data_IF_472704268553
#
_entry.id   IF_472704268553
#
_cell.length_a   1.000
_cell.length_b   1.000
_cell.length_c   1.000
_cell.angle_alpha   90.00
_cell.angle_beta   90.00
_cell.angle_gamma   90.00
#
_symmetry.space_group_name_H-M   'P 1'
#
loop_
_entity.id
_entity.type
_entity.pdbx_description
1 polymer ?
2 non-polymer ?
3 water ?
#
# COMPACT_ATOMS: atom_id res chain seq x y z
N UNK A 1 5.82 3.14 23.03
CA UNK A 1 4.38 3.24 23.42
C UNK A 1 3.57 4.23 22.56
N UNK A 2 2.24 4.07 22.58
CA UNK A 2 1.28 4.91 21.83
C UNK A 2 0.11 5.23 22.71
N UNK A 3 -0.46 6.40 22.51
CA UNK A 3 -1.69 6.81 23.20
C UNK A 3 -2.68 7.46 22.22
N UNK A 4 -3.92 6.97 22.22
CA UNK A 4 -4.93 7.61 21.42
C UNK A 4 -5.44 8.87 22.13
N UNK A 5 -5.25 10.04 21.58
CA UNK A 5 -5.76 11.26 22.20
C UNK A 5 -7.13 11.80 21.72
N UNK A 6 -7.56 11.36 20.57
CA UNK A 6 -8.87 11.72 20.02
C UNK A 6 -9.15 10.73 18.91
N UNK A 7 -10.44 10.34 18.72
CA UNK A 7 -11.59 10.88 19.40
C UNK A 7 -11.90 10.19 20.74
N UNK A 8 -12.82 10.80 21.46
CA UNK A 8 -13.45 10.19 22.62
C UNK A 8 -14.59 9.24 22.18
N UNK A 9 -14.94 8.30 23.06
CA UNK A 9 -15.95 7.31 22.73
C UNK A 9 -17.31 7.89 22.44
N UNK A 10 -17.62 9.06 23.00
CA UNK A 10 -18.90 9.72 22.73
C UNK A 10 -18.90 10.75 21.62
N UNK A 11 -17.88 10.72 20.77
CA UNK A 11 -17.75 11.71 19.70
C UNK A 11 -19.03 11.70 18.84
N UNK A 12 -19.45 12.88 18.44
CA UNK A 12 -20.54 13.07 17.48
C UNK A 12 -19.96 13.06 16.10
N UNK A 13 -20.25 12.00 15.34
CA UNK A 13 -19.80 11.94 13.97
C UNK A 13 -20.90 11.39 13.05
N UNK A 14 -20.84 11.79 11.80
CA UNK A 14 -21.81 11.38 10.75
C UNK A 14 -21.11 10.73 9.55
N UNK A 15 -21.83 9.85 8.91
CA UNK A 15 -21.35 9.27 7.67
C UNK A 15 -20.99 10.29 6.63
N UNK A 16 -19.94 9.94 5.95
CA UNK A 16 -19.29 10.72 4.93
C UNK A 16 -18.70 12.00 5.35
N UNK A 17 -18.50 12.24 6.65
CA UNK A 17 -17.80 13.43 7.13
C UNK A 17 -16.52 12.93 7.78
N UNK A 18 -15.53 13.79 7.84
CA UNK A 18 -14.22 13.33 8.22
C UNK A 18 -14.12 13.44 9.74
N UNK A 19 -13.57 12.41 10.33
CA UNK A 19 -13.27 12.40 11.74
C UNK A 19 -11.73 12.37 11.95
N UNK A 20 -11.24 13.25 12.81
CA UNK A 20 -9.79 13.31 13.11
C UNK A 20 -9.39 12.35 14.21
N UNK A 21 -8.38 11.56 13.94
CA UNK A 21 -7.83 10.71 14.98
C UNK A 21 -6.47 11.27 15.33
N UNK A 22 -6.19 11.37 16.61
CA UNK A 22 -4.87 11.89 17.05
C UNK A 22 -4.21 10.96 18.07
N UNK A 23 -2.89 10.96 18.09
CA UNK A 23 -2.14 10.07 18.98
C UNK A 23 -0.81 10.67 19.40
N UNK A 24 -0.37 10.36 20.61
CA UNK A 24 1.05 10.65 20.95
C UNK A 24 1.79 9.32 20.88
N UNK A 25 3.12 9.35 20.82
CA UNK A 25 3.91 8.13 20.77
C UNK A 25 5.33 8.49 21.21
N UNK A 26 5.98 7.55 21.83
CA UNK A 26 7.36 7.79 22.28
C UNK A 26 8.00 6.50 22.68
N UNK A 27 9.33 6.53 22.85
CA UNK A 27 10.08 5.30 23.02
C UNK A 27 11.42 5.62 23.65
N UNK A 28 11.62 5.12 24.85
CA UNK A 28 12.85 5.35 25.60
C UNK A 28 14.11 4.56 25.11
N UNK A 29 13.96 3.52 24.28
CA UNK A 29 15.16 2.84 23.71
C UNK A 29 15.66 3.64 22.47
N UNK A 30 14.81 3.70 21.46
CA UNK A 30 15.12 4.38 20.21
C UNK A 30 13.89 5.08 19.67
N UNK A 31 13.74 5.14 18.35
CA UNK A 31 12.90 6.17 17.74
C UNK A 31 11.58 5.60 17.18
N UNK A 32 10.52 6.37 17.29
CA UNK A 32 9.25 6.02 16.66
C UNK A 32 9.36 6.24 15.16
N UNK A 33 9.19 5.21 14.35
CA UNK A 33 9.24 5.38 12.90
C UNK A 33 7.91 5.88 12.31
N UNK A 34 6.80 5.40 12.86
CA UNK A 34 5.49 5.80 12.39
C UNK A 34 4.47 5.34 13.37
N UNK A 35 3.28 5.94 13.19
CA UNK A 35 2.05 5.55 13.92
C UNK A 35 1.06 5.21 12.83
N UNK A 36 0.54 3.98 12.88
CA UNK A 36 -0.53 3.57 11.98
C UNK A 36 -1.87 3.81 12.70
N UNK A 37 -2.86 4.12 11.88
CA UNK A 37 -4.22 4.41 12.30
C UNK A 37 -5.06 3.34 11.70
N UNK A 38 -5.90 2.76 12.55
CA UNK A 38 -6.69 1.60 12.19
C UNK A 38 -8.18 1.86 12.52
N UNK A 39 -9.03 1.36 11.63
CA UNK A 39 -10.46 1.29 11.87
C UNK A 39 -10.92 -0.19 11.69
N UNK A 40 -11.57 -0.75 12.69
CA UNK A 40 -11.95 -2.14 12.67
C UNK A 40 -10.78 -3.01 12.33
N UNK A 41 -9.63 -2.66 12.90
CA UNK A 41 -8.46 -3.55 12.73
C UNK A 41 -7.74 -3.42 11.38
N UNK A 42 -8.24 -2.54 10.51
CA UNK A 42 -7.67 -2.33 9.17
C UNK A 42 -6.92 -1.01 9.15
N UNK A 43 -5.70 -1.03 8.66
CA UNK A 43 -4.86 0.18 8.55
C UNK A 43 -5.44 1.12 7.50
N UNK A 44 -5.77 2.37 7.88
CA UNK A 44 -6.34 3.32 6.98
C UNK A 44 -5.22 4.25 6.53
N UNK A 45 -4.13 4.28 7.31
CA UNK A 45 -3.02 5.15 6.92
C UNK A 45 -2.01 5.33 8.06
N UNK A 46 -0.98 6.11 7.79
CA UNK A 46 0.13 6.27 8.77
C UNK A 46 0.55 7.69 8.85
N UNK A 47 1.18 8.06 9.93
CA UNK A 47 1.85 9.34 10.00
C UNK A 47 3.23 9.06 10.57
N UNK A 48 4.25 9.65 9.93
CA UNK A 48 5.64 9.53 10.33
C UNK A 48 6.21 10.67 11.14
N UNK A 49 5.45 11.75 11.30
CA UNK A 49 5.90 12.91 12.08
C UNK A 49 4.84 13.38 13.05
N UNK A 50 5.26 13.51 14.31
CA UNK A 50 4.48 14.18 15.35
C UNK A 50 4.22 15.67 14.97
N UNK A 51 3.03 16.20 15.30
CA UNK A 51 2.00 15.48 16.05
C UNK A 51 1.28 14.51 15.11
N UNK A 52 1.04 13.29 15.58
CA UNK A 52 0.52 12.21 14.72
C UNK A 52 -0.99 12.37 14.57
N UNK A 53 -1.47 12.53 13.35
CA UNK A 53 -2.88 12.77 13.10
C UNK A 53 -3.29 12.17 11.79
N UNK A 54 -4.58 11.82 11.69
CA UNK A 54 -5.14 11.29 10.47
C UNK A 54 -6.59 11.66 10.39
N UNK A 55 -7.12 11.82 9.19
CA UNK A 55 -8.57 12.03 9.03
C UNK A 55 -9.14 10.80 8.32
N UNK A 56 -10.30 10.34 8.83
CA UNK A 56 -10.98 9.18 8.31
C UNK A 56 -12.34 9.58 7.81
N UNK A 57 -12.67 9.21 6.56
CA UNK A 57 -14.00 9.38 6.00
C UNK A 57 -14.99 8.44 6.76
N UNK A 58 -15.81 9.01 7.61
CA UNK A 58 -16.54 8.17 8.60
C UNK A 58 -17.67 7.35 7.86
N UNK A 59 -17.88 6.14 8.35
CA UNK A 59 -18.90 5.20 7.79
C UNK A 59 -19.79 4.90 9.01
N UNK A 60 -21.07 4.95 8.73
CA UNK A 60 -22.10 4.77 9.76
C UNK A 60 -21.92 3.49 10.55
N UNK A 61 -22.46 3.50 11.79
CA UNK A 61 -22.44 2.38 12.70
C UNK A 61 -21.31 2.31 13.72
N UNK A 62 -21.18 1.16 14.36
CA UNK A 62 -20.18 0.90 15.35
C UNK A 62 -18.81 0.69 14.71
N UNK A 63 -17.78 1.39 15.26
CA UNK A 63 -16.41 1.13 14.81
C UNK A 63 -15.46 1.29 15.92
N UNK A 64 -14.38 0.51 15.86
CA UNK A 64 -13.27 0.65 16.76
C UNK A 64 -12.12 1.29 16.04
N UNK A 65 -11.66 2.40 16.57
CA UNK A 65 -10.52 3.16 16.02
C UNK A 65 -9.33 2.82 16.88
N UNK A 66 -8.22 2.49 16.25
CA UNK A 66 -7.00 2.23 17.05
C UNK A 66 -5.76 2.87 16.43
N UNK A 67 -4.73 2.96 17.25
CA UNK A 67 -3.41 3.46 16.82
C UNK A 67 -2.35 2.42 17.31
N UNK A 68 -1.31 2.17 16.50
CA UNK A 68 -0.15 1.34 16.85
C UNK A 68 1.13 2.09 16.51
N UNK A 69 2.00 2.29 17.49
CA UNK A 69 3.30 2.90 17.18
C UNK A 69 4.28 1.80 16.72
N UNK A 70 5.14 2.15 15.75
CA UNK A 70 6.19 1.27 15.29
C UNK A 70 7.57 1.91 15.50
N UNK A 71 8.50 1.12 16.02
CA UNK A 71 9.86 1.61 16.32
C UNK A 71 10.77 1.53 15.07
N UNK A 72 12.06 1.80 15.27
CA UNK A 72 13.02 1.73 14.15
C UNK A 72 13.28 0.29 13.62
N UNK A 73 12.93 -0.73 14.41
CA UNK A 73 12.97 -2.11 13.92
C UNK A 73 11.64 -2.56 13.29
N UNK A 74 10.72 -1.60 13.12
CA UNK A 74 9.40 -1.85 12.56
C UNK A 74 8.64 -2.87 13.40
N UNK A 75 8.86 -2.80 14.72
CA UNK A 75 8.17 -3.61 15.71
C UNK A 75 7.01 -2.82 16.32
N UNK A 76 5.86 -3.50 16.49
CA UNK A 76 4.61 -2.88 16.95
C UNK A 76 4.43 -2.73 18.48
N UNK A 77 3.93 -1.56 18.91
CA UNK A 77 3.36 -1.35 20.25
C UNK A 77 2.05 -2.09 20.42
N UNK A 78 1.70 -2.41 21.67
CA UNK A 78 0.32 -2.67 22.00
C UNK A 78 -0.57 -1.49 21.46
N UNK A 79 -1.71 -1.83 20.81
CA UNK A 79 -2.60 -0.76 20.33
C UNK A 79 -3.28 -0.01 21.46
N UNK A 80 -3.57 1.26 21.20
CA UNK A 80 -4.56 1.99 21.94
C UNK A 80 -5.80 2.09 21.06
N UNK A 81 -6.97 1.89 21.64
CA UNK A 81 -8.19 1.93 20.88
C UNK A 81 -9.35 2.67 21.59
N UNK A 82 -10.36 3.01 20.80
CA UNK A 82 -11.61 3.58 21.33
C UNK A 82 -12.75 3.08 20.48
N UNK A 83 -13.91 2.87 21.12
CA UNK A 83 -15.11 2.49 20.33
C UNK A 83 -16.01 3.70 20.15
N UNK A 84 -16.51 3.88 18.92
CA UNK A 84 -17.37 4.98 18.60
C UNK A 84 -18.59 4.49 17.85
N UNK A 85 -19.54 5.39 17.69
CA UNK A 85 -20.73 5.15 16.82
C UNK A 85 -20.90 6.31 15.93
N UNK A 86 -21.01 6.06 14.63
CA UNK A 86 -21.10 7.07 13.61
C UNK A 86 -22.57 7.10 13.16
N UNK A 87 -23.16 8.27 13.19
CA UNK A 87 -24.56 8.40 12.78
C UNK A 87 -24.71 8.26 11.27
N UNK A 88 -25.96 8.12 10.83
CA UNK A 88 -26.29 8.12 9.43
C UNK A 88 -25.93 9.46 8.82
N UNK A 89 -25.47 9.41 7.59
CA UNK A 89 -25.16 10.59 6.81
C UNK A 89 -26.32 11.54 6.85
N UNK A 90 -26.06 12.83 6.99
CA UNK A 90 -27.12 13.86 6.97
C UNK A 90 -27.53 14.11 5.54
N UNK B 1 18.42 -17.07 12.62
CA UNK B 1 17.53 -16.37 13.60
C UNK B 1 16.71 -15.32 12.86
N UNK B 2 15.41 -15.51 12.82
CA UNK B 2 14.52 -14.68 12.01
C UNK B 2 13.20 -14.58 12.67
N UNK B 3 12.65 -13.38 12.81
CA UNK B 3 11.34 -13.27 13.40
C UNK B 3 10.44 -12.52 12.44
N UNK B 4 9.23 -13.02 12.28
CA UNK B 4 8.27 -12.35 11.43
C UNK B 4 7.77 -11.18 12.27
N UNK B 5 7.82 -9.97 11.75
CA UNK B 5 7.26 -8.79 12.43
C UNK B 5 5.88 -8.34 11.89
N UNK B 6 5.54 -8.82 10.69
CA UNK B 6 4.23 -8.50 10.05
C UNK B 6 4.06 -9.51 8.97
N UNK B 7 2.82 -9.96 8.74
CA UNK B 7 1.63 -9.63 9.44
C UNK B 7 1.42 -10.33 10.79
N UNK B 8 0.50 -9.75 11.57
CA UNK B 8 -0.03 -10.35 12.77
C UNK B 8 -1.16 -11.26 12.34
N UNK B 9 -1.44 -12.24 13.17
CA UNK B 9 -2.46 -13.19 12.86
C UNK B 9 -3.84 -12.62 12.61
N UNK B 10 -4.11 -11.46 13.19
CA UNK B 10 -5.38 -10.83 13.04
C UNK B 10 -5.44 -9.75 11.94
N UNK B 11 -4.44 -9.75 11.07
CA UNK B 11 -4.44 -8.78 9.99
C UNK B 11 -5.72 -8.74 9.18
N UNK B 12 -6.16 -7.56 8.82
CA UNK B 12 -7.31 -7.39 7.89
C UNK B 12 -6.69 -7.23 6.51
N UNK B 13 -6.96 -8.20 5.62
CA UNK B 13 -6.53 -8.16 4.26
C UNK B 13 -7.58 -8.73 3.34
N UNK B 14 -7.55 -8.27 2.12
CA UNK B 14 -8.54 -8.65 1.08
C UNK B 14 -7.87 -9.32 -0.11
N UNK B 15 -8.63 -10.17 -0.81
CA UNK B 15 -8.15 -10.77 -2.03
C UNK B 15 -7.79 -9.71 -3.02
N UNK B 16 -6.76 -10.02 -3.76
CA UNK B 16 -6.17 -9.18 -4.80
C UNK B 16 -5.48 -7.88 -4.35
N UNK B 17 -5.30 -7.68 -3.07
CA UNK B 17 -4.59 -6.56 -2.56
C UNK B 17 -3.29 -7.08 -1.99
N UNK B 18 -2.26 -6.24 -2.03
CA UNK B 18 -0.99 -6.67 -1.54
C UNK B 18 -0.84 -6.63 -0.02
N UNK B 19 -0.34 -7.74 0.50
CA UNK B 19 0.02 -7.86 1.83
C UNK B 19 1.55 -7.85 2.08
N UNK B 20 1.97 -6.95 2.94
CA UNK B 20 3.40 -6.78 3.28
C UNK B 20 3.82 -7.77 4.38
N UNK B 21 4.86 -8.56 4.07
CA UNK B 21 5.47 -9.45 4.99
C UNK B 21 6.84 -8.86 5.38
N UNK B 22 7.08 -8.75 6.66
CA UNK B 22 8.32 -8.18 7.21
C UNK B 22 8.96 -9.13 8.24
N UNK B 23 10.31 -9.15 8.25
CA UNK B 23 11.06 -9.98 9.18
C UNK B 23 12.36 -9.29 9.56
N UNK B 24 12.83 -9.58 10.77
CA UNK B 24 14.17 -9.26 11.21
C UNK B 24 14.92 -10.59 11.22
N UNK B 25 16.24 -10.54 11.05
CA UNK B 25 17.06 -11.75 11.16
C UNK B 25 18.45 -11.36 11.64
N UNK B 26 19.16 -12.29 12.29
CA UNK B 26 20.54 -12.06 12.79
C UNK B 26 21.24 -13.37 13.21
N UNK B 31 26.39 -14.70 9.59
CA UNK B 31 25.90 -13.88 8.51
C UNK B 31 24.61 -14.49 8.00
N UNK B 32 23.73 -13.63 7.50
CA UNK B 32 22.49 -14.05 6.86
C UNK B 32 22.64 -13.73 5.40
N UNK B 33 22.50 -14.76 4.55
CA UNK B 33 22.62 -14.59 3.12
C UNK B 33 21.30 -14.15 2.48
N UNK B 34 20.19 -14.67 2.99
CA UNK B 34 18.88 -14.29 2.45
C UNK B 34 17.83 -14.77 3.42
N UNK B 35 16.70 -14.07 3.40
CA UNK B 35 15.42 -14.57 4.00
C UNK B 35 14.44 -14.86 2.84
N UNK B 36 13.87 -16.07 2.89
CA UNK B 36 12.84 -16.52 2.00
C UNK B 36 11.50 -16.28 2.67
N UNK B 37 10.56 -15.87 1.83
CA UNK B 37 9.18 -15.60 2.23
C UNK B 37 8.32 -16.71 1.59
N UNK B 38 7.43 -17.33 2.39
CA UNK B 38 6.68 -18.47 1.98
C UNK B 38 5.20 -18.23 2.33
N UNK B 39 4.35 -18.74 1.44
CA UNK B 39 2.90 -18.79 1.69
C UNK B 39 2.45 -20.24 1.43
N UNK B 40 1.81 -20.81 2.43
CA UNK B 40 1.41 -22.21 2.42
C UNK B 40 2.58 -23.11 2.04
N UNK B 41 3.78 -22.76 2.56
CA UNK B 41 4.90 -23.64 2.41
C UNK B 41 5.64 -23.53 1.09
N UNK B 42 5.17 -22.63 0.24
CA UNK B 42 5.76 -22.34 -1.07
C UNK B 42 6.53 -21.04 -1.06
N UNK B 43 7.77 -21.06 -1.54
CA UNK B 43 8.54 -19.82 -1.58
C UNK B 43 7.97 -18.85 -2.60
N UNK B 44 7.66 -17.63 -2.18
CA UNK B 44 7.17 -16.60 -3.09
C UNK B 44 8.32 -15.65 -3.52
N UNK B 45 9.39 -15.61 -2.73
CA UNK B 45 10.53 -14.78 -3.12
C UNK B 45 11.44 -14.63 -1.93
N UNK B 46 12.48 -13.81 -2.09
CA UNK B 46 13.52 -13.67 -1.09
C UNK B 46 13.94 -12.24 -1.01
N UNK B 47 14.53 -11.87 0.12
CA UNK B 47 15.12 -10.54 0.24
C UNK B 47 16.49 -10.78 0.83
N UNK B 48 17.48 -10.12 0.24
CA UNK B 48 18.88 -10.38 0.59
C UNK B 48 19.49 -9.37 1.55
N UNK B 49 18.83 -8.22 1.78
CA UNK B 49 19.38 -7.19 2.64
C UNK B 49 18.33 -6.68 3.64
N UNK B 50 18.68 -6.54 4.92
CA UNK B 50 17.77 -5.99 5.90
C UNK B 50 17.51 -4.53 5.57
N UNK B 51 16.30 -4.01 5.92
CA UNK B 51 15.16 -4.72 6.51
C UNK B 51 14.51 -5.70 5.52
N UNK B 52 14.22 -6.91 5.98
CA UNK B 52 13.71 -7.92 5.09
C UNK B 52 12.17 -7.75 4.89
N UNK B 53 11.78 -7.53 3.65
CA UNK B 53 10.39 -7.25 3.30
C UNK B 53 10.01 -7.92 1.98
N UNK B 54 8.71 -8.24 1.83
CA UNK B 54 8.19 -8.74 0.58
C UNK B 54 6.73 -8.39 0.55
N UNK B 55 6.18 -8.22 -0.66
CA UNK B 55 4.73 -7.99 -0.89
C UNK B 55 4.16 -9.19 -1.59
N UNK B 56 2.98 -9.65 -1.07
CA UNK B 56 2.29 -10.82 -1.63
C UNK B 56 0.88 -10.43 -2.08
N UNK B 57 0.55 -10.74 -3.31
CA UNK B 57 -0.82 -10.49 -3.85
C UNK B 57 -1.68 -11.51 -3.14
N UNK B 58 -2.51 -11.02 -2.25
CA UNK B 58 -3.28 -11.92 -1.35
C UNK B 58 -4.37 -12.69 -2.10
N UNK B 59 -4.56 -13.92 -1.64
CA UNK B 59 -5.58 -14.86 -2.10
C UNK B 59 -6.53 -15.05 -0.90
N UNK B 60 -7.81 -14.87 -1.15
CA UNK B 60 -8.81 -15.09 -0.09
C UNK B 60 -8.66 -16.46 0.59
N UNK B 61 -9.11 -16.54 1.86
CA UNK B 61 -9.09 -17.74 2.68
C UNK B 61 -7.94 -17.84 3.68
N UNK B 62 -7.83 -19.00 4.31
CA UNK B 62 -6.84 -19.30 5.32
C UNK B 62 -5.50 -19.50 4.66
N UNK B 63 -4.42 -18.85 5.19
CA UNK B 63 -3.06 -19.04 4.63
C UNK B 63 -2.07 -18.99 5.76
N UNK B 64 -0.94 -19.67 5.60
CA UNK B 64 0.10 -19.61 6.61
C UNK B 64 1.32 -18.98 5.97
N UNK B 65 1.74 -17.82 6.50
CA UNK B 65 2.84 -17.01 5.96
C UNK B 65 4.05 -17.38 6.82
N UNK B 66 5.16 -17.64 6.17
CA UNK B 66 6.40 -17.89 6.94
C UNK B 66 7.59 -17.27 6.33
N UNK B 67 8.64 -17.27 7.13
CA UNK B 67 9.97 -16.75 6.73
C UNK B 67 11.00 -17.74 7.23
N UNK B 68 12.01 -17.96 6.40
CA UNK B 68 13.13 -18.82 6.73
C UNK B 68 14.39 -18.06 6.44
N UNK B 69 15.28 -18.00 7.41
CA UNK B 69 16.57 -17.33 7.24
C UNK B 69 17.65 -18.34 6.84
N UNK B 70 18.58 -17.93 5.98
CA UNK B 70 19.61 -18.87 5.48
C UNK B 70 20.95 -18.23 5.71
N UNK B 71 21.91 -19.05 6.12
CA UNK B 71 23.25 -18.54 6.41
C UNK B 71 24.11 -18.67 5.15
N UNK B 72 25.37 -18.32 5.30
CA UNK B 72 26.35 -18.39 4.21
C UNK B 72 26.56 -19.81 3.60
N UNK B 73 26.18 -20.83 4.33
CA UNK B 73 26.38 -22.23 3.92
C UNK B 73 25.06 -22.84 3.40
N UNK B 74 24.07 -21.96 3.20
CA UNK B 74 22.68 -22.32 2.89
C UNK B 74 22.02 -23.23 3.94
N UNK B 75 22.47 -23.18 5.20
CA UNK B 75 21.72 -23.83 6.29
C UNK B 75 20.49 -22.98 6.59
N UNK B 76 19.33 -23.64 6.60
CA UNK B 76 18.02 -23.02 6.95
C UNK B 76 17.80 -23.00 8.48
N UNK B 77 17.30 -21.86 8.97
CA UNK B 77 16.74 -21.66 10.29
C UNK B 77 15.41 -22.34 10.41
N UNK B 78 15.03 -22.67 11.65
CA UNK B 78 13.64 -22.91 11.92
C UNK B 78 12.77 -21.77 11.34
N UNK B 79 11.68 -22.13 10.66
CA UNK B 79 10.84 -21.03 10.21
C UNK B 79 10.08 -20.31 11.29
N UNK B 80 9.81 -19.03 11.09
CA UNK B 80 8.76 -18.33 11.87
C UNK B 80 7.51 -18.24 11.03
N UNK B 81 6.34 -18.50 11.62
CA UNK B 81 5.12 -18.49 10.78
C UNK B 81 3.99 -17.80 11.53
N UNK B 82 2.97 -17.44 10.79
CA UNK B 82 1.79 -16.84 11.30
C UNK B 82 0.65 -17.36 10.41
N UNK B 83 -0.52 -17.61 11.03
CA UNK B 83 -1.74 -17.96 10.29
C UNK B 83 -2.65 -16.75 10.14
N UNK B 84 -3.10 -16.52 8.91
CA UNK B 84 -3.99 -15.43 8.65
C UNK B 84 -5.22 -15.84 7.87
N UNK B 85 -6.16 -14.93 7.84
CA UNK B 85 -7.37 -15.12 7.00
C UNK B 85 -7.55 -13.94 6.10
N UNK B 86 -7.63 -14.21 4.78
CA UNK B 86 -7.78 -13.16 3.77
C UNK B 86 -9.24 -13.08 3.34
N UNK B 87 -9.81 -11.89 3.49
CA UNK B 87 -11.24 -11.76 3.11
C UNK B 87 -11.45 -11.78 1.64
N UNK B 88 -12.70 -12.00 1.23
CA UNK B 88 -13.09 -11.86 -0.17
C UNK B 88 -12.67 -10.58 -0.79
N UNK B 89 -12.14 -10.67 -2.01
CA UNK B 89 -11.88 -9.47 -2.79
C UNK B 89 -13.13 -8.57 -2.69
N UNK B 90 -12.90 -7.29 -2.47
CA UNK B 90 -13.97 -6.36 -2.22
C UNK B 90 -14.89 -6.36 -3.46
N UNK C 1 -0.85 -12.60 -26.03
CA UNK C 1 -0.09 -11.31 -25.93
C UNK C 1 -0.12 -10.75 -24.50
N UNK C 2 0.76 -9.75 -24.24
CA UNK C 2 0.86 -9.07 -22.92
C UNK C 2 1.00 -7.59 -23.15
N UNK C 3 0.43 -6.81 -22.22
CA UNK C 3 0.60 -5.37 -22.14
C UNK C 3 0.96 -4.90 -20.76
N UNK C 4 2.06 -4.16 -20.62
CA UNK C 4 2.38 -3.53 -19.30
C UNK C 4 1.53 -2.28 -19.09
N UNK C 5 0.73 -2.24 -18.04
CA UNK C 5 -0.14 -1.12 -17.76
C UNK C 5 0.36 -0.11 -16.76
N UNK C 6 1.34 -0.52 -15.96
CA UNK C 6 1.94 0.33 -14.95
C UNK C 6 3.23 -0.39 -14.57
N UNK C 7 4.30 0.36 -14.26
CA UNK C 7 4.35 1.81 -14.21
C UNK C 7 4.61 2.45 -15.61
N UNK C 8 4.40 3.75 -15.71
CA UNK C 8 4.86 4.59 -16.80
C UNK C 8 6.33 4.96 -16.59
N UNK C 9 6.97 5.38 -17.68
CA UNK C 9 8.38 5.67 -17.68
C UNK C 9 8.75 6.80 -16.76
N UNK C 10 7.83 7.73 -16.52
CA UNK C 10 8.06 8.86 -15.64
C UNK C 10 7.60 8.65 -14.20
N UNK C 11 7.45 7.39 -13.81
CA UNK C 11 6.96 7.05 -12.49
C UNK C 11 7.87 7.69 -11.41
N UNK C 12 7.24 8.25 -10.38
CA UNK C 12 8.00 8.74 -9.20
C UNK C 12 8.10 7.55 -8.22
N UNK C 13 9.34 7.08 -7.99
CA UNK C 13 9.64 5.94 -7.17
C UNK C 13 10.99 6.10 -6.44
N UNK C 14 11.06 5.59 -5.27
CA UNK C 14 12.19 5.72 -4.35
C UNK C 14 12.76 4.33 -4.00
N UNK C 15 14.06 4.28 -3.80
CA UNK C 15 14.74 3.05 -3.37
C UNK C 15 14.12 2.50 -2.09
N UNK C 16 14.04 1.18 -2.04
CA UNK C 16 13.54 0.40 -0.93
C UNK C 16 12.06 0.58 -0.65
N UNK C 17 11.32 1.14 -1.60
CA UNK C 17 9.86 1.24 -1.45
C UNK C 17 9.27 0.40 -2.58
N UNK C 18 8.14 -0.22 -2.31
CA UNK C 18 7.49 -1.12 -3.25
C UNK C 18 6.81 -0.38 -4.36
N UNK C 19 7.09 -0.85 -5.57
CA UNK C 19 6.57 -0.32 -6.71
C UNK C 19 5.66 -1.42 -7.38
N UNK C 20 4.45 -1.02 -7.72
CA UNK C 20 3.43 -1.95 -8.30
C UNK C 20 3.59 -2.03 -9.84
N UNK C 21 3.75 -3.28 -10.33
CA UNK C 21 3.77 -3.51 -11.75
C UNK C 21 2.47 -4.27 -12.11
N UNK C 22 1.82 -3.80 -13.16
CA UNK C 22 0.56 -4.40 -13.57
C UNK C 22 0.56 -4.69 -15.06
N UNK C 23 -0.20 -5.68 -15.46
CA UNK C 23 -0.32 -6.00 -16.86
C UNK C 23 -1.66 -6.63 -17.11
N UNK C 24 -2.01 -6.61 -18.38
CA UNK C 24 -3.09 -7.45 -18.91
C UNK C 24 -2.43 -8.48 -19.87
N UNK C 25 -3.10 -9.60 -20.12
CA UNK C 25 -2.61 -10.59 -21.08
C UNK C 25 -3.86 -11.31 -21.64
N UNK C 26 -3.77 -11.82 -22.85
CA UNK C 26 -4.84 -12.65 -23.40
C UNK C 26 -4.28 -13.48 -24.50
N UNK C 27 -5.03 -14.55 -24.84
CA UNK C 27 -4.68 -15.40 -25.96
C UNK C 27 -5.99 -15.75 -26.65
N UNK C 28 -6.01 -15.56 -27.96
CA UNK C 28 -7.27 -15.64 -28.74
C UNK C 28 -7.93 -17.00 -28.54
N UNK C 29 -7.31 -18.05 -29.09
CA UNK C 29 -7.78 -19.40 -28.86
C UNK C 29 -6.65 -20.14 -28.18
N UNK C 30 -6.86 -20.38 -26.88
CA UNK C 30 -5.78 -20.64 -25.95
C UNK C 30 -6.15 -20.04 -24.60
N UNK C 31 -5.15 -19.80 -23.75
CA UNK C 31 -5.39 -19.50 -22.35
C UNK C 31 -4.02 -19.17 -21.77
N UNK C 32 -3.91 -18.04 -21.07
CA UNK C 32 -2.61 -17.62 -20.50
C UNK C 32 -2.41 -18.43 -19.25
N UNK C 33 -1.26 -19.07 -19.15
CA UNK C 33 -0.94 -19.79 -17.97
C UNK C 33 -0.30 -18.91 -16.88
N UNK C 34 0.52 -17.93 -17.27
CA UNK C 34 1.16 -17.08 -16.27
C UNK C 34 1.74 -15.88 -16.99
N UNK C 35 1.89 -14.82 -16.21
CA UNK C 35 2.69 -13.63 -16.59
C UNK C 35 3.85 -13.58 -15.64
N UNK C 36 5.06 -13.52 -16.22
CA UNK C 36 6.27 -13.27 -15.47
C UNK C 36 6.56 -11.76 -15.48
N UNK C 37 7.09 -11.32 -14.36
CA UNK C 37 7.50 -9.92 -14.20
C UNK C 37 9.00 -9.93 -14.10
N UNK C 38 9.69 -9.01 -14.79
CA UNK C 38 11.13 -9.00 -14.91
C UNK C 38 11.67 -7.61 -14.58
N UNK C 39 12.84 -7.58 -13.90
CA UNK C 39 13.58 -6.34 -13.72
C UNK C 39 14.96 -6.57 -14.34
N UNK C 40 15.40 -5.66 -15.20
CA UNK C 40 16.66 -5.85 -15.88
C UNK C 40 16.88 -7.22 -16.48
N UNK C 41 15.81 -7.81 -17.03
CA UNK C 41 15.87 -9.12 -17.65
C UNK C 41 15.86 -10.34 -16.78
N UNK C 42 15.73 -10.18 -15.45
CA UNK C 42 15.66 -11.30 -14.49
C UNK C 42 14.23 -11.33 -13.98
N UNK C 43 13.70 -12.53 -13.89
CA UNK C 43 12.33 -12.75 -13.38
C UNK C 43 12.32 -12.52 -11.87
N UNK C 44 11.41 -11.66 -11.39
CA UNK C 44 11.28 -11.33 -9.99
C UNK C 44 10.14 -12.17 -9.44
N UNK C 45 9.23 -12.60 -10.31
CA UNK C 45 8.07 -13.42 -9.81
C UNK C 45 7.03 -13.53 -10.93
N UNK C 46 5.96 -14.26 -10.63
CA UNK C 46 4.95 -14.54 -11.62
C UNK C 46 3.60 -14.39 -10.94
N UNK C 47 2.61 -14.17 -11.79
CA UNK C 47 1.15 -14.18 -11.44
C UNK C 47 0.38 -15.00 -12.47
N UNK C 48 -0.55 -15.83 -11.94
CA UNK C 48 -1.30 -16.76 -12.77
C UNK C 48 -2.79 -16.49 -12.87
N UNK C 49 -3.28 -15.39 -12.30
CA UNK C 49 -4.66 -14.93 -12.51
C UNK C 49 -4.77 -13.45 -12.64
N UNK C 50 -5.63 -13.03 -13.53
CA UNK C 50 -6.00 -11.61 -13.59
C UNK C 50 -6.71 -11.22 -12.31
N UNK C 51 -6.51 -9.97 -11.82
CA UNK C 51 -5.69 -8.91 -12.55
C UNK C 51 -4.25 -9.18 -12.32
N UNK C 52 -3.42 -9.23 -13.37
CA UNK C 52 -2.03 -9.64 -13.19
C UNK C 52 -1.23 -8.47 -12.56
N UNK C 53 -0.57 -8.72 -11.46
CA UNK C 53 0.11 -7.64 -10.71
C UNK C 53 1.20 -8.19 -9.86
N UNK C 54 2.23 -7.37 -9.59
CA UNK C 54 3.35 -7.76 -8.76
C UNK C 54 3.83 -6.49 -8.04
N UNK C 55 4.44 -6.65 -6.86
CA UNK C 55 5.05 -5.51 -6.15
C UNK C 55 6.55 -5.83 -6.10
N UNK C 56 7.37 -4.86 -6.52
CA UNK C 56 8.81 -5.00 -6.47
C UNK C 56 9.44 -4.01 -5.51
N UNK C 57 10.31 -4.50 -4.64
CA UNK C 57 11.09 -3.64 -3.70
C UNK C 57 12.14 -2.89 -4.53
N UNK C 58 11.88 -1.61 -4.74
CA UNK C 58 12.65 -0.93 -5.81
C UNK C 58 14.10 -0.75 -5.37
N UNK C 59 14.95 -0.84 -6.40
CA UNK C 59 16.42 -0.63 -6.30
C UNK C 59 16.71 0.69 -7.02
N UNK C 60 17.47 1.55 -6.35
CA UNK C 60 17.95 2.83 -6.92
C UNK C 60 18.50 2.75 -8.32
N UNK C 61 18.30 3.84 -9.06
CA UNK C 61 18.91 3.96 -10.41
C UNK C 61 18.03 3.55 -11.58
N UNK C 62 18.66 3.43 -12.77
CA UNK C 62 17.93 3.12 -13.99
C UNK C 62 17.61 1.66 -14.04
N UNK C 63 16.35 1.33 -14.39
CA UNK C 63 15.96 -0.13 -14.51
C UNK C 63 14.92 -0.28 -15.61
N UNK C 64 14.93 -1.47 -16.22
CA UNK C 64 13.93 -1.89 -17.19
C UNK C 64 13.02 -2.87 -16.50
N UNK C 65 11.74 -2.58 -16.58
CA UNK C 65 10.73 -3.46 -16.04
C UNK C 65 10.12 -4.09 -17.28
N UNK C 66 9.84 -5.37 -17.21
CA UNK C 66 9.15 -5.97 -18.33
C UNK C 66 8.21 -7.04 -17.86
N UNK C 67 7.34 -7.41 -18.80
CA UNK C 67 6.39 -8.55 -18.56
C UNK C 67 6.38 -9.46 -19.79
N UNK C 68 6.28 -10.76 -19.57
CA UNK C 68 6.23 -11.77 -20.60
C UNK C 68 5.03 -12.66 -20.25
N UNK C 69 4.10 -12.80 -21.18
CA UNK C 69 2.97 -13.76 -20.99
C UNK C 69 3.35 -15.17 -21.51
N UNK C 70 2.82 -16.21 -20.92
CA UNK C 70 3.07 -17.59 -21.32
C UNK C 70 1.70 -18.27 -21.53
N UNK C 71 1.57 -18.94 -22.66
CA UNK C 71 0.32 -19.65 -22.99
C UNK C 71 0.24 -21.07 -22.37
N UNK C 72 -0.75 -21.86 -22.78
CA UNK C 72 -0.90 -23.19 -22.23
C UNK C 72 0.22 -24.18 -22.61
N UNK C 73 0.97 -23.90 -23.69
CA UNK C 73 2.12 -24.74 -24.08
C UNK C 73 3.46 -24.17 -23.56
N UNK C 74 3.35 -23.18 -22.67
CA UNK C 74 4.48 -22.50 -22.05
C UNK C 74 5.21 -21.66 -23.12
N UNK C 75 4.50 -21.26 -24.18
CA UNK C 75 5.12 -20.45 -25.23
C UNK C 75 5.16 -18.99 -24.75
N UNK C 76 6.35 -18.34 -24.84
CA UNK C 76 6.46 -16.91 -24.45
C UNK C 76 6.05 -15.89 -25.48
N UNK C 77 5.38 -14.82 -25.00
CA UNK C 77 5.11 -13.64 -25.82
C UNK C 77 6.39 -12.82 -25.94
N UNK C 78 6.44 -11.98 -26.97
CA UNK C 78 7.31 -10.79 -26.93
C UNK C 78 7.10 -10.03 -25.60
N UNK C 79 8.20 -9.62 -24.94
CA UNK C 79 8.03 -8.82 -23.74
C UNK C 79 7.48 -7.40 -24.01
N UNK C 80 6.78 -6.86 -23.03
CA UNK C 80 6.47 -5.44 -23.03
C UNK C 80 7.27 -4.85 -21.87
N UNK C 81 7.87 -3.71 -22.14
CA UNK C 81 8.85 -3.09 -21.24
C UNK C 81 8.62 -1.61 -21.01
N UNK C 82 9.25 -1.13 -19.95
CA UNK C 82 9.30 0.29 -19.69
C UNK C 82 10.57 0.56 -18.94
N UNK C 83 11.24 1.67 -19.29
CA UNK C 83 12.41 2.10 -18.51
C UNK C 83 12.02 3.16 -17.47
N UNK C 84 12.58 3.02 -16.27
CA UNK C 84 12.27 3.90 -15.19
C UNK C 84 13.57 4.30 -14.46
N UNK C 85 13.42 5.30 -13.62
CA UNK C 85 14.53 5.79 -12.78
C UNK C 85 14.03 5.86 -11.40
N UNK C 86 14.66 5.05 -10.55
CA UNK C 86 14.32 4.97 -9.10
C UNK C 86 15.22 5.95 -8.31
N UNK C 87 14.61 6.94 -7.67
CA UNK C 87 15.37 7.92 -6.92
C UNK C 87 16.01 7.32 -5.72
N UNK C 88 17.01 8.02 -5.17
CA UNK C 88 17.68 7.55 -4.00
C UNK C 88 16.66 7.41 -2.83
N UNK C 89 16.83 6.35 -2.07
CA UNK C 89 16.00 6.08 -0.88
C UNK C 89 15.88 7.33 -0.03
N UNK C 90 14.66 7.60 0.44
CA UNK C 90 14.44 8.78 1.25
C UNK C 90 14.48 8.45 2.77
N UNK D 1 -16.23 11.45 -16.34
CA UNK D 1 -15.46 11.69 -15.06
C UNK D 1 -14.30 10.71 -15.13
N UNK D 2 -13.49 10.50 -14.08
CA UNK D 2 -13.59 11.06 -12.69
C UNK D 2 -12.77 12.33 -12.65
N UNK D 3 -13.33 13.42 -12.17
CA UNK D 3 -12.65 14.69 -12.24
C UNK D 3 -12.37 15.15 -10.82
N UNK D 4 -11.19 15.70 -10.63
CA UNK D 4 -10.87 16.38 -9.37
C UNK D 4 -11.78 17.59 -9.24
N UNK D 5 -12.49 17.71 -8.13
CA UNK D 5 -13.30 18.88 -7.85
C UNK D 5 -12.73 19.83 -6.81
N UNK D 6 -11.80 19.32 -6.00
CA UNK D 6 -11.01 20.12 -5.08
C UNK D 6 -9.76 19.35 -4.78
N UNK D 7 -8.62 20.04 -4.48
CA UNK D 7 -8.50 21.49 -4.48
C UNK D 7 -8.30 22.05 -5.89
N UNK D 8 -8.51 23.36 -5.99
CA UNK D 8 -8.06 24.19 -7.10
C UNK D 8 -6.60 24.60 -6.98
N UNK D 9 -6.02 24.96 -8.11
CA UNK D 9 -4.62 25.30 -8.18
C UNK D 9 -4.25 26.46 -7.29
N UNK D 10 -5.19 27.36 -7.07
CA UNK D 10 -4.96 28.53 -6.26
C UNK D 10 -5.43 28.41 -4.78
N UNK D 11 -5.57 27.18 -4.33
CA UNK D 11 -6.04 26.96 -3.01
C UNK D 11 -5.10 27.60 -1.99
N UNK D 12 -5.65 28.18 -0.93
CA UNK D 12 -4.90 28.70 0.21
C UNK D 12 -4.92 27.60 1.24
N UNK D 13 -3.76 27.01 1.48
CA UNK D 13 -3.57 25.89 2.42
C UNK D 13 -2.24 25.99 3.11
N UNK D 14 -2.23 25.57 4.35
CA UNK D 14 -1.10 25.72 5.31
C UNK D 14 -0.54 24.36 5.69
N UNK D 15 0.75 24.29 5.90
CA UNK D 15 1.36 23.10 6.39
C UNK D 15 0.76 22.60 7.68
N UNK D 16 0.71 21.29 7.81
CA UNK D 16 0.20 20.62 9.01
C UNK D 16 -1.30 20.88 9.25
N UNK D 17 -2.05 21.21 8.17
CA UNK D 17 -3.43 21.29 8.25
C UNK D 17 -3.97 20.34 7.18
N UNK D 18 -5.11 19.74 7.47
CA UNK D 18 -5.61 18.79 6.49
C UNK D 18 -6.29 19.52 5.34
N UNK D 19 -6.00 19.04 4.16
CA UNK D 19 -6.55 19.51 2.96
C UNK D 19 -7.43 18.41 2.30
N UNK D 20 -8.66 18.79 2.00
CA UNK D 20 -9.66 17.89 1.38
C UNK D 20 -9.49 17.79 -0.11
N UNK D 21 -9.34 16.55 -0.60
CA UNK D 21 -9.31 16.28 -1.96
C UNK D 21 -10.61 15.57 -2.35
N UNK D 22 -11.27 16.07 -3.40
CA UNK D 22 -12.56 15.49 -3.80
C UNK D 22 -12.62 15.26 -5.31
N UNK D 23 -13.40 14.28 -5.69
CA UNK D 23 -13.53 13.92 -7.07
C UNK D 23 -14.96 13.45 -7.34
N UNK D 24 -15.46 13.80 -8.52
CA UNK D 24 -16.84 13.53 -8.92
C UNK D 24 -16.76 12.66 -10.14
N UNK D 25 -17.52 11.56 -10.13
CA UNK D 25 -17.24 10.44 -11.00
C UNK D 25 -18.31 9.38 -10.96
N UNK D 31 -18.68 2.15 -14.34
CA UNK D 31 -18.42 1.24 -13.19
C UNK D 31 -17.06 1.48 -12.56
N UNK D 32 -17.05 1.89 -11.28
CA UNK D 32 -15.81 2.31 -10.62
C UNK D 32 -15.63 1.52 -9.35
N UNK D 33 -14.52 0.81 -9.27
CA UNK D 33 -14.21 -0.01 -8.13
C UNK D 33 -13.54 0.82 -7.05
N UNK D 34 -12.73 1.82 -7.45
CA UNK D 34 -12.10 2.71 -6.44
C UNK D 34 -11.53 3.90 -7.13
N UNK D 35 -11.36 4.99 -6.37
CA UNK D 35 -10.50 6.08 -6.77
C UNK D 35 -9.32 6.18 -5.80
N UNK D 36 -8.11 6.25 -6.36
CA UNK D 36 -6.92 6.47 -5.58
C UNK D 36 -6.60 7.97 -5.62
N UNK D 37 -6.08 8.40 -4.49
CA UNK D 37 -5.66 9.81 -4.33
C UNK D 37 -4.16 9.75 -4.17
N UNK D 38 -3.48 10.64 -4.89
CA UNK D 38 -2.04 10.65 -4.94
C UNK D 38 -1.51 12.08 -4.68
N UNK D 39 -0.35 12.12 -3.99
CA UNK D 39 0.37 13.34 -3.77
C UNK D 39 1.79 13.07 -4.34
N UNK D 40 2.25 13.92 -5.28
CA UNK D 40 3.52 13.73 -5.93
C UNK D 40 3.73 12.33 -6.45
N UNK D 41 2.67 11.74 -7.01
CA UNK D 41 2.80 10.44 -7.65
C UNK D 41 2.74 9.25 -6.74
N UNK D 42 2.55 9.47 -5.43
CA UNK D 42 2.43 8.38 -4.47
C UNK D 42 0.98 8.33 -3.97
N UNK D 43 0.43 7.12 -3.95
CA UNK D 43 -0.92 6.91 -3.44
C UNK D 43 -0.95 7.17 -1.92
N UNK D 44 -1.81 8.07 -1.47
CA UNK D 44 -1.96 8.32 -0.04
C UNK D 44 -3.16 7.54 0.52
N UNK D 45 -4.07 7.10 -0.38
CA UNK D 45 -5.20 6.30 0.08
C UNK D 45 -6.24 6.23 -1.05
N UNK D 46 -7.32 5.53 -0.76
CA UNK D 46 -8.36 5.28 -1.71
C UNK D 46 -9.73 5.41 -1.08
N UNK D 47 -10.72 5.66 -1.93
CA UNK D 47 -12.14 5.69 -1.55
C UNK D 47 -12.93 4.85 -2.56
N UNK D 48 -13.89 4.03 -2.07
CA UNK D 48 -14.58 3.10 -2.96
C UNK D 48 -16.05 3.42 -3.09
N UNK D 49 -16.51 4.52 -2.51
CA UNK D 49 -17.90 4.95 -2.73
C UNK D 49 -18.03 6.46 -2.78
N UNK D 50 -18.81 6.97 -3.72
CA UNK D 50 -19.21 8.36 -3.71
C UNK D 50 -19.89 8.72 -2.39
N UNK D 51 -19.71 9.98 -1.91
CA UNK D 51 -18.82 11.01 -2.51
C UNK D 51 -17.36 10.68 -2.34
N UNK D 52 -16.60 10.64 -3.46
CA UNK D 52 -15.19 10.27 -3.39
C UNK D 52 -14.37 11.43 -2.77
N UNK D 53 -13.70 11.15 -1.67
CA UNK D 53 -13.02 12.21 -0.92
C UNK D 53 -12.00 11.66 -0.02
N UNK D 54 -11.00 12.48 0.28
CA UNK D 54 -9.87 12.09 1.11
C UNK D 54 -9.34 13.36 1.76
N UNK D 55 -8.81 13.20 2.97
CA UNK D 55 -8.12 14.28 3.71
C UNK D 55 -6.62 13.95 3.72
N UNK D 56 -5.78 14.95 3.38
CA UNK D 56 -4.34 14.79 3.40
C UNK D 56 -3.71 15.83 4.36
N UNK D 57 -2.87 15.38 5.31
CA UNK D 57 -2.10 16.33 6.19
C UNK D 57 -1.04 17.00 5.32
N UNK D 58 -1.28 18.27 5.05
CA UNK D 58 -0.54 18.99 4.01
C UNK D 58 0.91 19.21 4.46
N UNK D 59 1.75 19.03 3.47
CA UNK D 59 3.20 19.29 3.58
C UNK D 59 3.45 20.60 2.80
N UNK D 60 4.27 21.43 3.41
CA UNK D 60 4.69 22.72 2.83
C UNK D 60 5.32 22.55 1.47
N UNK D 61 5.18 23.60 0.71
CA UNK D 61 5.81 23.73 -0.58
C UNK D 61 4.93 23.30 -1.73
N UNK D 62 5.54 23.17 -2.91
CA UNK D 62 4.90 22.72 -4.15
C UNK D 62 4.56 21.27 -4.07
N UNK D 63 3.33 20.92 -4.50
CA UNK D 63 2.88 19.51 -4.59
C UNK D 63 1.89 19.37 -5.70
N UNK D 64 1.82 18.16 -6.25
CA UNK D 64 0.91 17.78 -7.31
C UNK D 64 -0.08 16.75 -6.81
N UNK D 65 -1.35 17.09 -6.74
CA UNK D 65 -2.40 16.21 -6.17
C UNK D 65 -3.10 15.60 -7.38
N UNK D 66 -3.41 14.30 -7.31
CA UNK D 66 -4.06 13.68 -8.46
C UNK D 66 -5.01 12.63 -7.95
N UNK D 67 -5.90 12.21 -8.86
CA UNK D 67 -6.87 11.13 -8.59
C UNK D 67 -6.84 10.24 -9.84
N UNK D 68 -6.93 8.93 -9.60
CA UNK D 68 -6.90 7.92 -10.67
C UNK D 68 -8.06 7.00 -10.37
N UNK D 69 -8.99 6.90 -11.34
CA UNK D 69 -10.14 5.98 -11.16
C UNK D 69 -9.83 4.58 -11.72
N UNK D 70 -10.37 3.57 -11.06
CA UNK D 70 -10.14 2.15 -11.42
C UNK D 70 -11.52 1.49 -11.66
N UNK D 71 -11.66 0.80 -12.78
CA UNK D 71 -12.89 0.05 -13.09
C UNK D 71 -12.88 -1.33 -12.45
N UNK D 72 -13.85 -2.17 -12.79
CA UNK D 72 -13.98 -3.51 -12.15
C UNK D 72 -12.86 -4.52 -12.52
N UNK D 73 -12.19 -4.26 -13.64
CA UNK D 73 -11.05 -5.02 -14.07
C UNK D 73 -9.76 -4.41 -13.57
N UNK D 74 -9.87 -3.38 -12.71
CA UNK D 74 -8.71 -2.76 -12.10
C UNK D 74 -7.93 -2.04 -13.20
N UNK D 75 -8.64 -1.56 -14.25
CA UNK D 75 -8.00 -0.75 -15.30
C UNK D 75 -8.07 0.72 -14.85
N UNK D 76 -6.90 1.37 -14.93
CA UNK D 76 -6.72 2.77 -14.53
C UNK D 76 -7.08 3.75 -15.61
N UNK D 77 -7.82 4.77 -15.21
CA UNK D 77 -8.01 6.02 -15.97
C UNK D 77 -6.69 6.76 -16.07
N UNK D 78 -6.56 7.66 -17.06
CA UNK D 78 -5.55 8.67 -17.00
C UNK D 78 -5.80 9.56 -15.74
N UNK D 79 -4.74 10.02 -15.08
CA UNK D 79 -4.96 10.87 -13.91
C UNK D 79 -5.49 12.25 -14.18
N UNK D 80 -6.29 12.74 -13.27
CA UNK D 80 -6.66 14.18 -13.19
C UNK D 80 -5.82 14.79 -12.05
N UNK D 81 -5.13 15.89 -12.33
CA UNK D 81 -4.14 16.41 -11.41
C UNK D 81 -4.26 17.93 -11.29
N UNK D 82 -3.69 18.45 -10.20
CA UNK D 82 -3.69 19.85 -9.96
C UNK D 82 -2.37 20.15 -9.26
N UNK D 83 -1.75 21.27 -9.62
CA UNK D 83 -0.57 21.71 -8.83
C UNK D 83 -0.94 22.80 -7.85
N UNK D 84 -0.42 22.69 -6.64
CA UNK D 84 -0.73 23.59 -5.55
C UNK D 84 0.54 24.02 -4.80
N UNK D 85 0.41 25.08 -4.05
CA UNK D 85 1.48 25.48 -3.11
C UNK D 85 0.91 25.60 -1.73
N UNK D 86 1.59 24.89 -0.79
CA UNK D 86 1.16 24.85 0.59
C UNK D 86 2.04 25.82 1.35
N UNK D 87 1.42 26.76 1.98
CA UNK D 87 2.15 27.80 2.70
C UNK D 87 2.80 27.24 3.94
N UNK D 88 3.77 27.99 4.43
CA UNK D 88 4.43 27.61 5.65
C UNK D 88 3.39 27.44 6.78
N UNK D 89 3.54 26.37 7.57
CA UNK D 89 2.77 26.12 8.76
C UNK D 89 2.67 27.40 9.59
N UNK D 90 1.50 27.62 10.12
CA UNK D 90 1.21 28.88 10.75
C UNK D 90 2.05 29.04 12.01
X LIG E 1 3.09 8.27 24.28
X LIG F 1 -17.30 -1.64 17.59
X LIG G 1 -3.74 -21.95 7.44
X LIG H 1 -15.08 -12.20 4.43
X LIG I 1 16.11 -11.38 14.65
X LIG J 1 -3.74 -7.94 -23.46
X LIG K 1 17.55 11.28 -5.98
X LIG L 1 4.56 20.32 -8.26
X LIG M 1 4.12 31.28 3.57
X LIG N 1 3.47 31.95 0.74
X LIG O 1 -16.89 11.94 -13.68
#
# INVERSE_FOLDING_TARGET
MVKLTAPKSNVVAYGNEFLKITATASDSDGKISRVDFLVDGEVIGSDREAPYEYEWKAVEGNHEISVIAYDDDDAASTPDSVKIFVKQARLEHHHHHH
MVKLTAPKSNVVAYGNEFLKITATASDSDGKISRVDFLVDGEVIGSDREAPYEYEWKAVEGNHEISVIAYDDDDAASTPDSVKIFVKQARLEHHHHHH
MVKLTAPKSNVVAYGNEFLKITATASDSDGKISRVDFLVDGEVIGSDREAPYEYEWKAVEGNHEISVIAYDDDDAASTPDSVKIFVKQARLEHHHHHH
MVKLTAPKSNVVAYGNEFLKITATASDSDGKISRVDFLVDGEVIGSDREAPYEYEWKAVEGNHEISVIAYDDDDAASTPDSVKIFVKQARLEHHHHHH
IOD I
IOD I
IOD I
IOD I
IOD I
IOD I
IOD I
IOD I
IOD I
IOD I
IOD I
#
